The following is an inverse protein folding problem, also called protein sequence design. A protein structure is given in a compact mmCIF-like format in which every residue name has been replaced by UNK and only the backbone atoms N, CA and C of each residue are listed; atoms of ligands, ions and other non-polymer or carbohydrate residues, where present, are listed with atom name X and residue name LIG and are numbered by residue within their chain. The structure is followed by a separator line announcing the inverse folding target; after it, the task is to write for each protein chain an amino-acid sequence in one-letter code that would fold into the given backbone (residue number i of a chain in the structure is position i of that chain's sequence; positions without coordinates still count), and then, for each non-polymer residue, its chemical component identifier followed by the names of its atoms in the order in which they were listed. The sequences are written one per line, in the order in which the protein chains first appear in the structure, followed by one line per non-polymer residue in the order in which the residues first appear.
data_IF_999761358483
#
_entry.id   IF_999761358483
#
_cell.length_a   1.000
_cell.length_b   1.000
_cell.length_c   1.000
_cell.angle_alpha   90.00
_cell.angle_beta   90.00
_cell.angle_gamma   90.00
#
_symmetry.space_group_name_H-M   'P 1'
#
loop_
_entity.id
_entity.type
_entity.pdbx_description
1 polymer ?
#
# COMPACT_ATOMS: atom_id res chain seq x y z
N UNK A 1 17.81 0.25 10.57
CA UNK A 1 19.37 -0.02 9.61
C UNK A 1 20.06 0.66 9.29
N UNK A 2 21.04 0.08 9.07
CA UNK A 2 21.82 0.93 8.49
C UNK A 2 21.97 1.27 7.75
N UNK A 3 21.94 2.61 6.75
CA UNK A 3 22.12 3.03 5.76
C UNK A 3 23.69 3.01 5.11
N UNK A 4 23.42 2.34 4.03
CA UNK A 4 24.47 2.20 3.05
C UNK A 4 24.64 2.51 1.26
N UNK A 5 25.61 2.90 0.70
CA UNK A 5 25.77 3.51 -0.43
C UNK A 5 25.48 2.12 -1.28
N UNK A 6 24.35 2.30 -2.83
CA UNK A 6 24.47 1.49 -3.08
C UNK A 6 24.73 1.89 -4.54
N UNK A 7 26.28 0.77 -4.93
CA UNK A 7 27.24 0.99 -6.27
C UNK A 7 26.64 1.19 -7.58
N UNK A 8 26.90 2.19 -8.10
CA UNK A 8 26.99 2.69 -9.87
C UNK A 8 26.84 1.34 -10.57
N UNK A 9 25.83 1.32 -11.42
CA UNK A 9 25.08 0.12 -12.08
C UNK A 9 24.73 -0.98 -11.76
N UNK A 10 23.89 -0.61 -10.33
CA UNK A 10 23.12 -1.53 -9.12
C UNK A 10 21.31 -1.54 -9.39
N UNK A 11 20.69 -1.78 -8.98
CA UNK A 11 19.04 -1.64 -8.80
C UNK A 11 18.78 -0.46 -7.77
N UNK A 12 18.49 0.66 -7.81
CA UNK A 12 17.83 1.69 -6.68
C UNK A 12 16.52 2.01 -6.37
N UNK A 13 15.55 0.84 -7.31
CA UNK A 13 14.46 0.62 -7.43
C UNK A 13 13.90 0.10 -8.07
N UNK A 14 12.28 -0.51 -7.89
CA UNK A 14 11.30 -1.68 -8.88
C UNK A 14 10.28 -1.15 -9.00
N UNK A 15 9.39 -0.55 -9.66
CA UNK A 15 8.29 -0.49 -10.00
C UNK A 15 7.46 -2.35 -10.31
N UNK A 16 6.51 -1.77 -9.38
CA UNK A 16 5.94 -3.34 -9.74
C UNK A 16 4.81 -2.71 -10.43
N UNK A 17 3.87 -3.70 -11.19
CA UNK A 17 2.40 -3.40 -12.06
C UNK A 17 1.65 -4.49 -12.11
N UNK A 18 0.09 -4.23 -11.62
CA UNK A 18 -0.66 -5.45 -11.88
C UNK A 18 -2.23 -4.50 -12.34
N UNK A 19 -2.33 -5.37 -13.29
CA UNK A 19 -3.50 -4.96 -14.42
C UNK A 19 -4.50 -5.70 -14.43
N UNK A 20 -5.61 -5.44 -13.99
CA UNK A 20 -6.99 -6.44 -14.33
C UNK A 20 -7.55 -5.88 -15.38
N UNK A 21 -8.38 -6.66 -16.14
CA UNK A 21 -8.98 -6.27 -17.54
C UNK A 21 -10.11 -6.96 -17.47
N UNK A 22 -10.99 -6.60 -17.80
CA UNK A 22 -12.54 -7.61 -18.29
C UNK A 22 -13.10 -6.35 -19.57
N UNK A 23 -12.99 -7.62 -20.58
CA UNK A 23 -13.63 -7.52 -21.74
C UNK A 23 -12.21 -6.69 -22.74
N UNK A 24 -11.17 -6.95 -22.57
CA UNK A 24 -9.86 -6.53 -22.86
C UNK A 24 -9.88 -5.11 -22.15
N UNK A 25 -10.75 -4.43 -21.78
CA UNK A 25 -10.19 -3.41 -21.18
C UNK A 25 -10.10 -2.89 -19.83
N UNK A 26 -8.71 -2.43 -19.57
CA UNK A 26 -7.99 -2.48 -17.85
C UNK A 26 -9.18 -1.97 -16.66
N UNK A 27 -9.53 -2.52 -15.97
CA UNK A 27 -10.44 -1.91 -14.94
C UNK A 27 -9.76 -1.43 -13.84
N UNK A 28 -8.69 -2.12 -12.95
CA UNK A 28 -7.94 -1.68 -12.20
C UNK A 28 -6.49 -2.23 -12.66
N UNK A 29 -5.78 -0.92 -12.20
CA UNK A 29 -4.16 -0.68 -12.19
C UNK A 29 -3.64 -0.42 -10.86
N UNK A 30 -2.80 -1.49 -10.58
CA UNK A 30 -2.47 -1.10 -8.77
C UNK A 30 -0.73 -1.33 -9.49
N UNK A 31 -0.13 0.39 -9.18
CA UNK A 31 1.41 0.56 -9.15
C UNK A 31 2.24 0.61 -7.44
N UNK A 32 3.31 -0.53 -7.29
CA UNK A 32 3.67 -0.16 -6.35
C UNK A 32 5.44 -0.05 -6.45
N UNK A 33 5.86 1.30 -5.92
CA UNK A 33 7.14 1.52 -6.06
C UNK A 33 7.89 1.27 -4.75
N UNK A 34 9.15 0.70 -5.08
CA UNK A 34 10.19 0.56 -3.97
C UNK A 34 11.37 1.19 -4.27
N UNK A 35 12.00 2.05 -3.37
CA UNK A 35 13.07 2.58 -3.77
C UNK A 35 13.83 2.44 -2.43
N UNK A 36 15.69 2.53 -2.53
CA UNK A 36 16.17 2.97 -1.31
C UNK A 36 16.40 4.50 -1.44
N UNK A 37 16.48 4.87 -2.42
CA UNK A 37 16.54 6.86 -3.05
C UNK A 37 15.20 7.58 -2.74
N UNK A 38 15.21 8.27 -2.66
CA UNK A 38 14.13 9.35 -2.54
C UNK A 38 13.65 9.92 -4.49
N UNK A 39 15.04 9.93 -4.72
CA UNK A 39 15.16 10.00 -6.68
C UNK A 39 15.82 9.56 -7.42
N UNK A 40 14.90 8.69 -8.30
CA UNK A 40 14.97 8.02 -9.33
C UNK A 40 14.45 8.71 -10.70
N UNK A 41 15.83 9.47 -11.13
CA UNK A 41 15.71 10.12 -12.28
C UNK A 41 14.80 10.19 -13.19
N UNK A 42 14.32 8.62 -14.05
CA UNK A 42 13.19 8.19 -14.83
C UNK A 42 11.42 8.47 -14.30
N UNK A 43 11.75 8.26 -12.93
CA UNK A 43 10.18 8.49 -12.15
C UNK A 43 9.69 10.24 -12.01
N UNK A 44 8.88 10.29 -12.68
CA UNK A 44 8.21 11.62 -12.29
C UNK A 44 7.34 11.83 -10.80
N UNK A 45 8.25 11.46 -9.80
CA UNK A 45 7.54 10.83 -8.58
C UNK A 45 8.85 11.17 -7.28
N UNK A 46 8.25 12.00 -6.47
CA UNK A 46 9.15 12.69 -5.63
C UNK A 46 8.56 11.73 -4.04
N UNK A 47 9.09 10.94 -3.24
CA UNK A 47 8.87 10.33 -2.46
C UNK A 47 9.29 10.80 -0.62
N UNK A 48 10.08 11.69 -0.88
CA UNK A 48 10.45 12.42 0.56
C UNK A 48 10.10 11.58 1.46
N UNK A 49 11.25 10.38 1.64
CA UNK A 49 10.95 9.76 2.74
C UNK A 49 9.50 9.36 2.80
N UNK A 50 8.84 9.40 2.50
CA UNK A 50 6.64 9.32 2.69
C UNK A 50 5.82 8.14 2.63
N UNK A 51 5.41 7.03 3.86
CA UNK A 51 4.87 5.97 2.66
C UNK A 51 3.30 6.94 2.28
N UNK A 52 2.91 6.86 0.75
CA UNK A 52 1.87 6.88 0.13
C UNK A 52 1.08 6.21 -0.24
N UNK A 53 -0.36 6.35 -0.74
CA UNK A 53 -1.00 5.87 -1.15
C UNK A 53 -2.08 6.52 -1.54
N UNK A 54 -2.22 6.42 -3.27
CA UNK A 54 -2.73 7.33 -4.22
C UNK A 54 -3.86 6.51 -5.26
N UNK A 55 -5.27 6.46 -4.59
CA UNK A 55 -6.34 5.82 -5.47
C UNK A 55 -7.21 7.14 -6.20
N UNK A 56 -6.79 6.44 -7.51
CA UNK A 56 -7.92 7.30 -8.58
C UNK A 56 -8.91 6.28 -8.97
N UNK A 57 -10.14 6.66 -8.95
CA UNK A 57 -11.51 6.31 -9.38
C UNK A 57 -12.11 7.25 -10.56
N UNK A 58 -11.87 6.44 -11.80
CA UNK A 58 -12.28 7.01 -12.37
C UNK A 58 -13.83 6.91 -13.02
N UNK A 59 -14.56 7.66 -13.14
CA UNK A 59 -16.16 7.20 -13.29
C UNK A 59 -17.22 8.43 -12.81
N UNK A 60 -18.24 8.54 -12.38
CA UNK A 60 -19.10 9.28 -11.79
C UNK A 60 -19.38 8.91 -10.36
N UNK A 61 -19.05 10.21 -9.45
CA UNK A 61 -18.37 11.03 -9.30
C UNK A 61 -17.04 10.33 -9.74
N UNK A 62 -15.92 11.64 -10.50
CA UNK A 62 -14.50 11.12 -10.15
C UNK A 62 -13.94 11.46 -9.21
N UNK A 63 -13.37 10.54 -8.60
CA UNK A 63 -12.68 10.42 -6.72
C UNK A 63 -10.91 10.06 -7.05
N UNK A 64 -10.52 11.36 -6.83
CA UNK A 64 -9.05 11.04 -6.85
C UNK A 64 -8.54 11.07 -4.87
N UNK A 65 -7.99 10.30 -3.89
CA UNK A 65 -7.63 9.96 -2.99
C UNK A 65 -5.95 10.03 -3.38
N UNK A 66 -5.71 10.82 -2.07
CA UNK A 66 -4.31 10.52 -1.75
C UNK A 66 -3.59 10.74 0.00
N UNK A 67 -3.39 9.48 0.03
CA UNK A 67 -2.89 9.20 1.72
C UNK A 67 -1.37 8.97 2.09
N UNK A 68 -1.14 9.68 2.88
CA UNK A 68 0.23 10.30 3.41
C UNK A 68 0.24 9.86 5.20
N UNK A 69 1.03 8.62 5.34
CA UNK A 69 1.36 8.71 6.37
C UNK A 69 2.79 9.31 6.88
N UNK A 70 2.69 10.05 7.79
CA UNK A 70 3.92 11.24 8.50
C UNK A 70 4.92 10.60 8.96
N UNK A 71 6.17 10.73 8.91
CA UNK A 71 7.00 10.66 9.93
C UNK A 71 6.58 10.80 11.48
N UNK A 72 7.52 10.02 12.16
CA UNK A 72 7.32 10.20 13.56
C UNK A 72 7.52 9.08 14.38
N UNK A 73 8.42 8.85 15.99
CA UNK A 73 8.64 7.83 16.65
C UNK A 73 7.46 7.08 16.86
N UNK A 74 7.22 6.04 17.05
CA UNK A 74 6.36 5.01 17.55
C UNK A 74 6.73 5.29 19.13
N UNK A 75 5.88 5.43 19.92
CA UNK A 75 5.81 5.18 21.40
C UNK A 75 5.99 3.27 21.57
N UNK A 76 7.25 2.95 22.25
CA UNK A 76 7.41 1.83 22.89
C UNK A 76 7.81 0.72 21.47
N UNK A 77 7.84 1.22 20.04
CA UNK A 77 8.06 0.52 19.06
C UNK A 77 9.22 1.36 18.22
N UNK A 78 10.34 1.56 18.59
CA UNK A 78 11.91 2.00 18.03
C UNK A 78 11.78 1.09 16.71
N UNK A 79 12.37 1.48 16.29
CA UNK A 79 12.81 1.10 14.72
C UNK A 79 11.11 0.67 13.60
N UNK A 80 10.51 1.16 13.73
CA UNK A 80 9.53 0.68 13.35
C UNK A 80 8.98 2.04 12.72
N UNK A 81 8.03 1.96 11.44
CA UNK A 81 7.96 2.87 10.36
C UNK A 81 5.97 3.30 10.59
N UNK A 82 5.62 4.49 10.65
CA UNK A 82 4.38 4.95 10.35
C UNK A 82 3.71 3.62 9.88
N UNK A 83 4.27 3.16 8.48
CA UNK A 83 3.68 2.54 7.75
C UNK A 83 3.18 0.69 7.75
N UNK A 84 4.31 0.41 8.77
CA UNK A 84 4.48 -0.85 9.83
C UNK A 84 2.98 -1.05 10.56
N UNK A 85 2.93 0.26 11.31
CA UNK A 85 2.39 0.41 12.06
C UNK A 85 0.79 0.34 11.45
N UNK A 86 0.58 1.13 10.48
CA UNK A 86 -0.91 1.16 9.86
C UNK A 86 -1.18 -0.54 9.61
N UNK A 87 -0.34 -1.17 8.77
CA UNK A 87 -0.45 -2.64 8.75
C UNK A 87 -0.59 -3.36 9.60
N UNK A 88 0.09 -3.44 10.73
CA UNK A 88 0.20 -3.95 12.07
C UNK A 88 -1.54 -3.86 12.71
N UNK A 89 -1.84 -2.80 12.53
CA UNK A 89 -3.12 -2.42 13.31
C UNK A 89 -4.01 -2.89 12.68
N UNK A 90 -4.16 -2.63 11.38
CA UNK A 90 -5.54 -3.40 10.21
C UNK A 90 -5.42 -4.71 10.59
N UNK A 91 -4.21 -5.69 10.79
CA UNK A 91 -4.21 -6.82 11.21
C UNK A 91 -4.96 -7.18 12.82
N UNK A 92 -4.31 -6.22 13.64
CA UNK A 92 -5.22 -6.50 14.71
C UNK A 92 -6.31 -6.19 15.31
N UNK A 93 -7.13 -5.26 14.18
CA UNK A 93 -8.33 -4.75 14.31
C UNK A 93 -9.24 -6.08 13.62
N UNK A 94 -8.87 -7.17 13.12
CA UNK A 94 -9.42 -7.73 12.25
C UNK A 94 -9.34 -9.08 13.10
N UNK A 95 -8.44 -8.95 14.60
CA UNK A 95 -8.91 -10.79 15.33
C UNK A 95 -10.11 -11.02 15.40
N UNK A 96 -11.45 -9.63 15.90
CA UNK A 96 -12.59 -9.89 16.28
C UNK A 96 -13.37 -10.39 15.15
N UNK A 97 -13.03 -10.09 14.23
CA UNK A 97 -13.83 -10.52 12.70
C UNK A 97 -13.50 -11.96 12.59
N UNK A 98 -11.62 -12.12 12.72
CA UNK A 98 -11.46 -13.49 12.24
C UNK A 98 -12.14 -14.80 13.31
N UNK A 99 -12.13 -14.06 14.43
CA UNK A 99 -12.65 -15.19 15.57
C UNK A 99 -14.25 -15.06 15.47
N UNK A 100 -15.18 -14.53 14.81
CA UNK A 100 -16.58 -14.67 14.52
C UNK A 100 -16.36 -15.76 12.69
N UNK A 101 -15.99 -15.72 12.49
CA UNK A 101 -15.66 -16.31 10.83
C UNK A 101 -16.09 -17.94 11.09
N UNK A 102 -16.78 -18.40 10.15
CA UNK A 102 -16.07 -20.26 10.19
C UNK A 102 -15.13 -20.43 9.48
N UNK A 103 -14.86 -21.78 9.62
CA UNK A 103 -13.54 -22.19 9.11
C UNK A 103 -13.38 -21.89 7.54
N UNK A 104 -12.57 -21.40 6.79
CA UNK A 104 -11.95 -21.29 5.64
C UNK A 104 -11.30 -19.90 5.60
N UNK A 105 -10.98 -19.19 4.16
CA UNK A 105 -10.38 -17.94 3.85
C UNK A 105 -12.17 -17.39 3.68
N UNK A 106 -11.23 -16.28 4.71
CA UNK A 106 -12.27 -15.15 4.74
C UNK A 106 -11.41 -13.73 3.79
N UNK A 107 -12.64 -13.68 3.04
CA UNK A 107 -11.83 -12.75 1.62
C UNK A 107 -12.16 -11.26 1.95
N UNK A 108 -13.18 -10.80 3.24
CA UNK A 108 -13.34 -9.34 3.15
C UNK A 108 -14.04 -9.25 4.79
N UNK A 109 -12.58 -9.50 5.76
CA UNK A 109 -13.12 -8.73 6.65
C UNK A 109 -13.43 -7.61 6.76
N UNK A 110 -14.52 -6.79 7.54
CA UNK A 110 -14.93 -5.22 7.44
C UNK A 110 -14.12 -4.49 7.53
N UNK A 111 -12.79 -4.41 8.28
CA UNK A 111 -11.68 -3.67 8.24
C UNK A 111 -10.79 -3.49 7.47
N UNK A 112 -11.11 -4.56 6.16
CA UNK A 112 -10.49 -4.45 4.97
C UNK A 112 -11.56 -3.57 3.18
N UNK A 113 -12.42 -4.23 3.33
CA UNK A 113 -13.49 -3.70 2.81
C UNK A 113 -15.48 -3.84 3.24
N UNK A 114 -15.87 -3.01 2.76
CA UNK A 114 -17.09 -3.03 3.24
C UNK A 114 -17.86 -3.09 2.15
N UNK A 115 -17.28 -4.22 0.64
CA UNK A 115 -17.98 -5.03 -0.40
C UNK A 115 -18.24 -6.10 -0.26
N UNK A 116 -19.09 -6.64 -0.28
CA UNK A 116 -19.42 -8.33 -0.15
C UNK A 116 -19.84 -8.56 -1.39
N UNK A 117 -19.38 -9.85 -1.82
CA UNK A 117 -19.56 -10.07 -3.37
C UNK A 117 -21.32 -10.75 -3.30
N UNK A 118 -22.41 -10.43 -4.67
CA UNK A 118 -23.37 -11.06 -4.54
C UNK A 118 -23.47 -12.27 -4.36
N UNK A 119 -23.99 -13.04 -3.38
CA UNK A 119 -24.15 -14.30 -3.75
C UNK A 119 -24.82 -14.80 -5.73
#
# INVERSE_FOLDING_TARGET
MRATTIRAGTVAGQKLIWTAYRDDAPVLVAEEYWTVTDQIPSWNITFDGKFRVRAIIEGVPNIQLELQLTNGDIEGLPQSSQGQLAVGMTAVRAIEDVMAAPPGTVVTPKVFAAYRWPD
#
